data_IF_478438505870
#
_entry.id   IF_478438505870
#
_cell.length_a   1.000
_cell.length_b   1.000
_cell.length_c   1.000
_cell.angle_alpha   90.00
_cell.angle_beta   90.00
_cell.angle_gamma   90.00
#
_symmetry.space_group_name_H-M   'P 1'
#
loop_
_entity.id
_entity.type
_entity.pdbx_description
1 polymer ?
#
# COMPACT_ATOMS: atom_id res chain seq x y z
N UNK A 1 16.00 5.16 15.69
CA UNK A 1 15.55 4.16 15.13
C UNK A 1 15.73 3.80 13.39
N UNK A 2 15.96 2.90 13.07
CA UNK A 2 15.81 2.67 11.54
C UNK A 2 14.07 2.38 11.02
N UNK A 3 13.88 3.31 10.53
CA UNK A 3 12.80 3.42 9.53
C UNK A 3 12.37 1.95 9.09
N UNK A 4 11.06 1.73 8.63
CA UNK A 4 10.49 1.01 7.87
C UNK A 4 11.04 0.82 6.83
N UNK A 5 11.51 1.92 5.86
CA UNK A 5 12.18 1.62 4.34
C UNK A 5 13.17 0.88 4.63
N UNK A 6 14.51 1.26 5.52
CA UNK A 6 15.55 0.59 5.53
C UNK A 6 15.65 -0.72 6.20
N UNK A 7 14.54 -1.69 7.15
CA UNK A 7 13.97 -2.78 7.52
C UNK A 7 13.90 -3.58 6.24
N UNK A 8 12.60 -2.88 5.91
CA UNK A 8 12.11 -3.50 4.34
C UNK A 8 13.50 -3.65 3.71
N UNK A 9 14.44 -2.45 3.27
CA UNK A 9 15.51 -2.84 2.44
C UNK A 9 16.26 -4.64 2.84
N UNK A 10 16.45 -4.25 4.03
CA UNK A 10 17.32 -5.47 4.96
C UNK A 10 16.49 -6.83 4.46
N UNK A 11 15.53 -6.85 4.54
CA UNK A 11 14.57 -8.00 4.30
C UNK A 11 14.97 -8.82 2.96
N UNK A 12 14.71 -7.55 1.69
CA UNK A 12 15.07 -8.04 0.19
C UNK A 12 16.09 -7.95 -0.37
N UNK A 13 17.22 -7.11 0.48
CA UNK A 13 18.46 -7.81 0.13
C UNK A 13 19.14 -9.35 0.83
N UNK A 14 18.49 -9.58 1.92
CA UNK A 14 18.43 -11.17 2.40
C UNK A 14 17.58 -11.82 1.96
N UNK A 15 16.48 -11.89 1.44
CA UNK A 15 16.17 -12.32 0.47
C UNK A 15 16.49 -13.19 -0.98
N UNK A 16 17.45 -11.48 -0.98
CA UNK A 16 17.50 -11.59 -2.78
C UNK A 16 19.13 -12.25 -2.56
N UNK A 17 19.82 -13.14 -1.33
CA UNK A 17 20.87 -13.98 -1.41
C UNK A 17 20.62 -15.56 -1.05
N UNK A 18 18.92 -15.64 -1.06
CA UNK A 18 18.15 -16.93 -0.94
C UNK A 18 18.61 -17.88 -2.50
N UNK A 19 18.27 -19.36 -2.45
CA UNK A 19 18.32 -20.00 -3.48
C UNK A 19 17.05 -19.67 -4.23
N UNK A 20 16.92 -20.24 -5.55
CA UNK A 20 15.35 -20.22 -6.22
C UNK A 20 14.71 -21.49 -5.45
N UNK A 21 13.36 -20.95 -5.70
CA UNK A 21 12.38 -22.01 -4.71
C UNK A 21 12.02 -22.64 -5.67
N UNK A 22 12.67 -22.25 -7.43
CA UNK A 22 11.69 -23.06 -8.55
C UNK A 22 11.86 -24.43 -8.60
N UNK A 23 10.85 -25.31 -8.74
CA UNK A 23 11.20 -26.84 -9.17
C UNK A 23 11.86 -27.59 -7.62
N UNK A 24 12.30 -27.21 -6.77
CA UNK A 24 13.00 -28.00 -5.61
C UNK A 24 12.25 -28.49 -4.59
N UNK A 25 12.12 -29.31 -4.12
CA UNK A 25 11.65 -29.59 -2.95
C UNK A 25 11.75 -29.17 -1.60
N UNK A 26 11.27 -28.56 -0.38
CA UNK A 26 11.76 -28.31 0.24
C UNK A 26 13.04 -28.34 1.56
N UNK A 27 13.57 -29.76 1.32
CA UNK A 27 14.58 -30.62 2.23
C UNK A 27 16.07 -30.00 1.11
N UNK A 28 15.80 -30.37 -0.37
CA UNK A 28 16.74 -29.49 -1.62
C UNK A 28 17.22 -28.31 -1.14
N UNK A 29 15.82 -27.28 -0.91
CA UNK A 29 16.13 -25.67 -0.93
C UNK A 29 17.03 -25.75 0.50
N UNK A 30 16.85 -26.37 1.87
CA UNK A 30 17.19 -26.06 2.94
C UNK A 30 18.55 -26.65 3.01
N UNK A 31 19.02 -27.11 2.17
CA UNK A 31 20.23 -27.96 2.30
C UNK A 31 21.16 -26.94 1.27
N UNK A 32 20.66 -26.50 0.34
CA UNK A 32 21.90 -25.27 -0.61
C UNK A 32 21.92 -24.30 0.32
N UNK A 33 20.44 -23.87 0.93
CA UNK A 33 20.64 -22.37 1.98
C UNK A 33 21.84 -22.79 2.85
N UNK A 34 21.82 -23.86 3.70
CA UNK A 34 22.67 -23.80 4.91
C UNK A 34 24.70 -24.46 4.13
N UNK A 35 24.44 -25.11 3.18
CA UNK A 35 25.37 -25.04 2.45
C UNK A 35 26.02 -23.53 1.89
N UNK A 36 25.03 -22.73 0.94
CA UNK A 36 25.69 -21.35 0.27
C UNK A 36 25.81 -20.46 1.57
N UNK A 37 24.88 -20.05 1.95
CA UNK A 37 24.78 -18.99 3.02
C UNK A 37 25.23 -18.58 4.70
N UNK A 38 25.95 -19.81 4.84
CA UNK A 38 26.38 -19.73 6.52
C UNK A 38 25.32 -19.48 7.11
N UNK A 39 24.12 -19.85 6.74
CA UNK A 39 22.82 -20.55 7.62
C UNK A 39 22.45 -21.26 8.19
N UNK A 40 21.77 -21.41 9.75
CA UNK A 40 21.70 -22.75 9.80
C UNK A 40 20.34 -23.10 10.04
N UNK A 41 19.09 -23.28 9.30
CA UNK A 41 18.21 -23.51 9.71
C UNK A 41 18.15 -25.30 9.64
N UNK A 42 17.52 -25.00 11.20
CA UNK A 42 17.27 -25.84 11.91
C UNK A 42 15.80 -26.50 11.35
N UNK A 43 15.47 -26.72 10.36
CA UNK A 43 13.81 -27.08 10.30
C UNK A 43 13.94 -28.95 10.18
N UNK A 44 12.89 -29.38 10.40
CA UNK A 44 12.34 -30.53 10.79
C UNK A 44 12.26 -31.52 9.31
N UNK A 45 13.12 -32.30 8.59
CA UNK A 45 13.10 -32.39 7.32
C UNK A 45 12.36 -33.76 7.31
N UNK A 46 11.99 -34.25 8.33
CA UNK A 46 10.40 -35.41 8.04
C UNK A 46 9.78 -35.02 7.22
N UNK A 47 8.98 -34.04 7.05
CA UNK A 47 7.88 -33.89 6.01
C UNK A 47 8.83 -33.32 4.87
N UNK A 48 9.67 -32.70 4.74
CA UNK A 48 10.30 -31.84 3.71
C UNK A 48 10.51 -32.42 2.14
N UNK A 49 9.92 -33.47 1.81
CA UNK A 49 9.61 -34.09 0.82
C UNK A 49 8.25 -33.60 0.24
N UNK A 50 8.64 -32.49 0.20
CA UNK A 50 6.76 -31.38 -0.38
C UNK A 50 7.93 -30.33 -1.69
N UNK A 51 7.47 -30.21 -2.81
CA UNK A 51 7.53 -29.37 -3.18
C UNK A 51 7.24 -28.18 -3.02
N UNK A 52 8.25 -27.03 -3.29
CA UNK A 52 8.42 -25.75 -2.94
C UNK A 52 6.69 -25.48 -3.53
N UNK A 53 6.86 -25.34 -4.23
CA UNK A 53 5.69 -24.47 -5.36
C UNK A 53 3.95 -25.13 -4.51
N UNK A 54 3.86 -26.07 -3.70
CA UNK A 54 3.09 -26.64 -3.26
C UNK A 54 2.65 -25.95 -1.45
N UNK A 55 3.91 -25.51 -1.09
CA UNK A 55 3.62 -24.73 0.27
C UNK A 55 3.33 -23.18 -0.24
N UNK A 56 3.64 -22.70 -1.36
CA UNK A 56 3.28 -21.62 -1.58
C UNK A 56 2.58 -20.96 -2.61
N UNK A 57 1.15 -22.24 -2.49
CA UNK A 57 0.06 -22.14 -2.70
C UNK A 57 -1.04 -20.77 -3.17
N UNK A 58 -0.19 -19.87 -3.92
CA UNK A 58 -0.73 -18.51 -4.44
C UNK A 58 -1.48 -19.41 -5.74
N UNK A 59 -2.83 -18.95 -5.79
CA UNK A 59 -4.22 -19.44 -7.02
C UNK A 59 -3.62 -17.88 -7.09
N UNK A 60 -2.71 -17.78 -8.07
CA UNK A 60 -2.51 -16.53 -8.59
C UNK A 60 -3.57 -15.38 -9.80
N UNK A 61 -4.91 -16.28 -10.11
CA UNK A 61 -6.06 -16.14 -10.36
C UNK A 61 -6.99 -15.25 -9.24
N UNK A 62 -6.51 -15.80 -7.91
CA UNK A 62 -7.78 -15.44 -7.05
C UNK A 62 -7.12 -14.10 -6.19
N UNK A 63 -6.34 -14.41 -5.86
CA UNK A 63 -4.39 -13.09 -4.39
C UNK A 63 -4.58 -12.16 -5.55
N UNK A 64 -4.79 -11.91 -6.93
CA UNK A 64 -3.99 -10.65 -7.62
C UNK A 64 -5.36 -9.63 -7.94
N UNK A 65 -7.16 -9.81 -7.93
CA UNK A 65 -7.84 -8.84 -7.73
C UNK A 65 -8.58 -8.88 -6.28
N UNK A 66 -8.28 -9.39 -5.45
CA UNK A 66 -9.14 -10.03 -3.89
C UNK A 66 -8.95 -8.31 -3.23
N UNK A 67 -7.87 -7.66 -3.56
CA UNK A 67 -7.22 -6.09 -2.81
C UNK A 67 -7.61 -5.00 -3.83
N UNK A 68 -8.00 -4.81 -4.69
CA UNK A 68 -8.51 -4.21 -5.58
C UNK A 68 -9.80 -4.07 -5.54
N UNK A 69 -10.33 -3.09 -4.68
CA UNK A 69 -11.72 -2.48 -4.55
C UNK A 69 -12.24 -1.37 -4.79
N UNK A 70 -13.51 -1.04 -5.34
CA UNK A 70 -13.75 0.67 -5.57
C UNK A 70 -13.93 0.97 -3.88
N UNK A 71 -13.74 1.93 -3.87
CA UNK A 71 -13.64 2.77 -2.48
C UNK A 71 -15.31 2.54 -1.61
N UNK A 72 -16.35 2.46 -2.53
CA UNK A 72 -17.60 2.16 -1.86
C UNK A 72 -17.53 0.67 -1.27
N UNK A 73 -16.74 -0.31 -1.95
CA UNK A 73 -16.74 -1.66 -1.35
C UNK A 73 -15.86 -1.73 -0.15
N UNK A 74 -15.18 -0.89 0.21
CA UNK A 74 -14.40 -0.72 1.47
C UNK A 74 -14.76 0.22 2.52
N UNK A 75 -16.29 0.37 2.43
CA UNK A 75 -17.17 1.61 3.45
C UNK A 75 -17.07 0.76 4.76
N UNK A 76 -16.24 0.85 5.65
CA UNK A 76 -16.33 0.24 7.05
C UNK A 76 -15.27 -0.84 7.30
N UNK A 77 -14.35 -1.36 6.01
CA UNK A 77 -13.50 -1.76 6.46
C UNK A 77 -12.32 -0.92 6.82
N UNK A 78 -11.30 -1.15 7.82
CA UNK A 78 -9.86 -0.34 8.29
C UNK A 78 -8.65 -1.09 7.95
N UNK A 79 -7.81 -0.59 6.49
CA UNK A 79 -6.57 -1.59 5.71
C UNK A 79 -5.49 -0.55 6.73
N UNK A 80 -4.45 -1.39 7.01
CA UNK A 80 -2.78 -0.53 7.40
C UNK A 80 -2.66 0.29 6.22
N UNK A 81 -2.73 -0.32 4.80
CA UNK A 81 -2.26 0.58 3.93
C UNK A 81 -2.69 0.41 3.00
N UNK A 82 -2.88 1.78 1.68
CA UNK A 82 -4.32 1.91 1.14
C UNK A 82 -3.20 2.46 -0.10
N UNK A 83 -3.42 2.29 -1.57
CA UNK A 83 -3.22 3.01 -2.75
C UNK A 83 -4.69 3.34 -3.55
N UNK A 84 -4.48 4.66 -3.68
CA UNK A 84 -5.73 4.96 -4.70
C UNK A 84 -5.41 5.71 -5.67
N UNK A 85 -6.20 4.95 -6.61
CA UNK A 85 -6.03 6.10 -7.59
C UNK A 85 -6.94 6.37 -8.48
N UNK A 86 -6.62 8.34 -8.53
CA UNK A 86 -7.35 8.84 -9.07
C UNK A 86 -7.24 8.78 -10.66
N UNK A 87 -8.49 8.76 -11.24
CA UNK A 87 -8.63 8.89 -12.87
C UNK A 87 -9.39 9.78 -13.16
N UNK A 88 -9.07 10.89 -14.24
CA UNK A 88 -9.49 12.12 -14.81
C UNK A 88 -10.89 11.56 -15.04
N UNK A 89 -12.13 12.33 -15.43
CA UNK A 89 -13.63 12.23 -15.90
C UNK A 89 -12.91 13.44 -17.50
N UNK A 90 -13.38 12.75 -18.44
CA UNK A 90 -13.50 13.76 -19.27
C UNK A 90 -13.76 15.31 -19.21
N UNK A 91 -14.90 15.28 -18.04
CA UNK A 91 -15.23 17.03 -18.01
C UNK A 91 -14.52 17.46 -16.14
N UNK A 92 -13.75 16.68 -15.45
CA UNK A 92 -13.67 17.09 -14.59
C UNK A 92 -11.98 17.55 -14.13
N UNK A 93 -10.97 18.22 -14.05
CA UNK A 93 -9.78 18.73 -13.81
C UNK A 93 -9.84 19.02 -12.01
N UNK A 94 -9.29 18.63 -11.40
CA UNK A 94 -9.00 18.71 -9.90
C UNK A 94 -8.32 20.12 -9.47
N UNK A 95 -7.38 20.76 -10.39
CA UNK A 95 -7.25 21.97 -9.88
C UNK A 95 -8.20 22.69 -9.76
N UNK A 96 -9.37 22.67 -11.10
CA UNK A 96 -10.82 23.56 -10.82
C UNK A 96 -11.40 22.69 -9.81
N UNK A 97 -11.47 21.52 -9.12
CA UNK A 97 -11.93 20.94 -8.13
C UNK A 97 -12.01 21.61 -7.12
N UNK A 98 -10.71 21.09 -6.58
CA UNK A 98 -9.90 21.33 -5.39
C UNK A 98 -9.44 23.15 -4.75
N UNK A 99 -9.69 23.96 -5.74
CA UNK A 99 -9.20 25.50 -5.92
C UNK A 99 -10.52 26.10 -5.77
N UNK A 100 -11.94 25.59 -5.91
CA UNK A 100 -13.28 26.22 -5.56
C UNK A 100 -14.33 25.90 -4.10
N UNK A 101 -14.96 26.75 -3.58
CA UNK A 101 -15.83 26.88 -2.55
C UNK A 101 -16.28 25.31 -2.93
N UNK A 102 -16.13 24.24 -2.19
CA UNK A 102 -17.03 23.09 -1.59
C UNK A 102 -18.81 23.23 -2.19
N UNK A 103 -19.36 24.74 -1.69
CA UNK A 103 -20.57 24.61 -2.16
C UNK A 103 -21.31 25.10 -3.38
N UNK A 104 -20.09 25.72 -4.47
CA UNK A 104 -20.34 26.33 -5.60
C UNK A 104 -19.84 25.39 -6.57
N UNK A 105 -19.76 23.75 -6.05
CA UNK A 105 -19.43 22.83 -7.06
C UNK A 105 -20.25 22.22 -7.45
N UNK A 106 -20.31 21.37 -8.84
CA UNK A 106 -21.65 20.37 -9.10
C UNK A 106 -21.86 19.67 -8.23
N UNK A 107 -23.02 18.82 -7.96
CA UNK A 107 -23.34 17.41 -7.24
C UNK A 107 -22.18 16.13 -7.37
N UNK A 108 -21.74 16.40 -8.79
CA UNK A 108 -20.69 15.13 -9.30
C UNK A 108 -19.43 15.21 -8.75
N UNK A 109 -19.15 16.75 -8.89
CA UNK A 109 -17.74 17.43 -7.96
C UNK A 109 -17.58 17.00 -6.80
N UNK A 110 -18.96 17.66 -5.91
CA UNK A 110 -18.92 16.84 -4.50
C UNK A 110 -18.99 15.52 -4.41
N UNK A 111 -19.66 14.66 -5.13
CA UNK A 111 -19.56 13.18 -4.72
C UNK A 111 -17.91 12.84 -5.08
N UNK A 112 -17.95 13.28 -6.13
CA UNK A 112 -16.23 13.29 -6.64
C UNK A 112 -14.82 13.01 -5.22
N UNK A 113 -15.59 14.70 -4.86
CA UNK A 113 -14.48 14.44 -3.73
C UNK A 113 -14.79 14.25 -2.38
N UNK A 114 -15.97 13.57 -2.22
CA UNK A 114 -16.84 13.14 -1.34
C UNK A 114 -15.86 11.71 -1.03
N UNK A 115 -15.44 10.64 -2.44
CA UNK A 115 -15.11 9.38 -2.75
C UNK A 115 -13.71 9.45 -2.38
N UNK A 116 -13.00 10.19 -2.55
CA UNK A 116 -11.50 10.98 -2.67
C UNK A 116 -11.35 11.03 -0.57
N UNK A 117 -12.05 11.68 -0.27
CA UNK A 117 -12.14 12.04 1.51
C UNK A 117 -12.57 10.59 2.16
N UNK A 118 -13.74 9.69 1.78
CA UNK A 118 -13.73 8.93 1.87
C UNK A 118 -12.21 7.23 2.29
N UNK A 119 -11.82 7.63 0.90
CA UNK A 119 -10.79 6.64 0.59
C UNK A 119 -9.69 7.65 1.41
N UNK A 120 -9.38 8.46 1.71
CA UNK A 120 -7.75 9.18 2.67
C UNK A 120 -8.04 8.53 3.82
N UNK A 121 -9.22 8.51 4.27
CA UNK A 121 -10.14 8.54 5.88
C UNK A 121 -9.72 6.70 6.29
N UNK A 122 -9.59 5.76 5.18
CA UNK A 122 -9.61 4.86 5.23
C UNK A 122 -8.34 4.05 6.14
N UNK A 123 -7.22 4.39 5.57
CA UNK A 123 -5.43 3.77 6.05
C UNK A 123 -5.42 4.01 7.24
N UNK A 124 -4.82 3.46 8.27
CA UNK A 124 -4.62 3.46 9.75
C UNK A 124 -3.07 3.98 9.61
N UNK A 125 -2.16 3.54 8.48
CA UNK A 125 -0.78 3.88 8.93
C UNK A 125 -0.20 4.50 7.53
N UNK A 126 -0.51 3.69 6.22
CA UNK A 126 0.02 4.30 4.83
C UNK A 126 -1.21 4.85 4.20
N UNK A 127 -0.91 5.87 3.42
CA UNK A 127 -1.77 6.28 2.57
C UNK A 127 -0.70 6.29 1.31
N UNK A 128 -1.03 6.17 -0.07
CA UNK A 128 -0.71 6.51 -1.18
C UNK A 128 -1.53 6.82 -2.11
N UNK A 129 -1.43 7.91 -2.95
CA UNK A 129 -2.42 8.22 -3.98
C UNK A 129 -1.70 8.28 -5.34
N UNK A 130 -1.83 7.69 -6.26
CA UNK A 130 -1.46 7.64 -7.68
C UNK A 130 -2.45 8.29 -8.78
N UNK A 131 -2.00 9.93 -9.45
CA UNK A 131 -2.99 10.85 -9.98
C UNK A 131 -2.05 10.88 -10.94
N UNK A 132 -2.84 11.48 -12.19
CA UNK A 132 -2.19 11.91 -13.49
C UNK A 132 -0.58 12.89 -12.96
N UNK A 133 0.22 12.45 -14.01
CA UNK A 133 1.08 13.74 -14.11
C UNK A 133 1.05 15.29 -13.77
N UNK A 134 -0.05 15.78 -14.77
CA UNK A 134 -0.25 16.80 -14.76
C UNK A 134 -0.93 17.27 -13.81
N UNK A 135 -1.97 16.55 -12.84
CA UNK A 135 -2.12 17.10 -11.65
C UNK A 135 -1.60 16.59 -9.99
N UNK A 136 -0.28 16.31 -10.32
CA UNK A 136 0.47 15.64 -8.90
C UNK A 136 0.73 16.53 -8.67
N UNK A 137 1.11 18.35 -8.96
CA UNK A 137 1.52 19.27 -8.55
C UNK A 137 0.61 20.32 -7.62
N UNK A 138 -0.59 19.84 -8.25
CA UNK A 138 -2.33 20.26 -7.68
C UNK A 138 -2.47 19.50 -6.15
N UNK A 139 -2.52 18.44 -6.10
CA UNK A 139 -2.35 17.58 -4.74
C UNK A 139 -1.66 17.54 -4.35
N UNK A 140 -0.28 17.96 -4.32
CA UNK A 140 0.71 18.45 -3.46
C UNK A 140 0.06 19.61 -2.82
N UNK A 141 0.33 20.61 -3.75
CA UNK A 141 -0.10 22.00 -3.09
C UNK A 141 -1.35 21.86 -1.75
N UNK A 142 -2.22 20.85 -2.27
CA UNK A 142 -3.79 20.83 -1.17
C UNK A 142 -3.60 20.56 -0.16
N UNK A 143 -2.15 18.91 -0.30
CA UNK A 143 -1.79 17.96 0.84
C UNK A 143 -0.71 19.28 2.03
N UNK A 144 -0.13 20.01 1.65
CA UNK A 144 0.52 20.98 1.72
C UNK A 144 -0.02 21.89 2.18
N UNK A 145 -1.06 22.81 1.76
CA UNK A 145 -1.68 23.75 2.79
C UNK A 145 -2.28 23.12 3.86
N UNK A 146 -2.83 21.59 3.64
CA UNK A 146 -3.77 21.27 4.77
C UNK A 146 -2.61 20.94 6.23
N UNK A 147 -1.63 20.13 5.50
CA UNK A 147 -0.84 19.81 6.78
C UNK A 147 -0.01 20.77 7.77
N UNK A 148 -0.09 21.80 7.27
CA UNK A 148 0.35 23.33 8.10
C UNK A 148 -0.96 23.14 9.09
N UNK A 149 -2.46 23.23 8.22
CA UNK A 149 -3.44 23.58 8.93
C UNK A 149 -3.86 22.56 10.09
N UNK A 150 -3.36 21.22 10.23
CA UNK A 150 -3.19 20.07 11.11
C UNK A 150 -2.55 20.37 12.42
N UNK A 151 -1.36 20.80 11.83
CA UNK A 151 0.01 21.08 12.94
C UNK A 151 -0.74 22.09 14.34
N UNK A 152 -1.21 23.03 13.37
CA UNK A 152 -2.11 24.27 14.03
C UNK A 152 -2.90 23.77 14.77
N UNK A 153 -4.10 22.72 14.19
CA UNK A 153 -5.13 22.07 15.10
C UNK A 153 -4.80 21.03 16.05
N UNK A 154 -4.02 20.51 15.60
CA UNK A 154 -3.41 20.00 16.98
C UNK A 154 -2.19 20.90 18.14
N UNK A 155 -1.94 21.56 18.34
CA UNK A 155 -1.54 22.17 18.94
C UNK A 155 -2.77 22.96 19.65
N UNK A 156 -3.68 23.50 19.40
CA UNK A 156 -4.88 24.17 19.77
C UNK A 156 -6.22 23.48 20.56
N UNK A 157 -5.45 22.01 21.05
CA UNK A 157 -6.24 21.21 21.86
C UNK A 157 -6.06 20.64 22.78
N UNK A 158 -5.05 21.29 23.69
CA UNK A 158 -4.63 20.31 25.17
C UNK A 158 -4.75 21.75 26.00
N UNK A 159 -5.52 22.00 26.83
CA UNK A 159 -6.05 22.46 27.86
C UNK A 159 -6.00 21.25 28.78
N UNK A 160 -5.40 20.78 29.72
CA UNK A 160 -5.22 20.21 31.03
C UNK A 160 -5.97 19.48 31.75
#
# INVERSE_FOLDING_TARGET
>A
ELGYRVYRKEIFDFCSTLPSVENKNLKIWIDEVNHNNSYNFVIKKSKANILLSNIFHENNKEAENNHIKTIHSVKGETLDAILVFLKKKDNSNYDNILNKNYNSLSNANKEQLRIVYVACSRPRKVLWIATPNEDVSVWKNFFDKNEKTIQQQLELSFPV
#
